data_IF_380426345137
#
_entry.id   IF_380426345137
#
_cell.length_a   1.000
_cell.length_b   1.000
_cell.length_c   1.000
_cell.angle_alpha   90.00
_cell.angle_beta   90.00
_cell.angle_gamma   90.00
#
_symmetry.space_group_name_H-M   'P 1'
#
loop_
_entity.id
_entity.type
_entity.pdbx_description
1 polymer ?
#
# COMPACT_ATOMS: atom_id res chain seq x y z
N UNK A 1 7.42 -16.30 24.62
CA UNK A 1 7.51 -16.15 23.12
C UNK A 1 9.09 -15.54 22.48
N UNK A 2 9.99 -15.04 23.35
CA UNK A 2 11.67 -14.87 23.03
C UNK A 2 12.02 -16.13 22.16
N UNK A 3 12.45 -17.31 22.55
CA UNK A 3 12.62 -18.64 21.99
C UNK A 3 11.80 -19.10 20.31
N UNK A 4 10.74 -18.64 20.20
CA UNK A 4 9.64 -19.13 19.53
C UNK A 4 10.25 -18.14 17.52
N UNK A 5 10.67 -17.03 18.31
CA UNK A 5 10.94 -15.85 17.26
C UNK A 5 12.64 -16.16 16.20
N UNK A 6 13.61 -16.61 17.62
CA UNK A 6 15.02 -16.99 17.53
C UNK A 6 14.90 -18.01 16.06
N UNK A 7 13.85 -19.01 16.44
CA UNK A 7 13.75 -19.90 15.13
C UNK A 7 13.47 -19.22 13.94
N UNK A 8 12.53 -18.23 13.82
CA UNK A 8 12.02 -17.82 12.55
C UNK A 8 12.76 -17.36 11.14
N UNK A 9 13.73 -16.08 11.66
CA UNK A 9 15.09 -15.90 11.36
C UNK A 9 16.13 -16.78 11.60
N UNK A 10 16.71 -18.07 11.88
CA UNK A 10 17.65 -18.24 11.68
C UNK A 10 17.77 -19.89 10.54
N UNK A 11 19.23 -18.99 10.37
CA UNK A 11 19.40 -19.72 8.53
C UNK A 11 19.66 -21.39 9.11
N UNK A 12 19.30 -22.00 8.39
CA UNK A 12 19.77 -23.33 8.38
C UNK A 12 21.34 -24.16 8.81
N UNK A 13 22.45 -23.08 8.48
CA UNK A 13 23.39 -23.05 8.83
C UNK A 13 23.97 -22.89 10.04
N UNK A 14 22.70 -22.48 11.34
CA UNK A 14 22.65 -21.54 12.36
C UNK A 14 22.99 -20.12 12.24
N UNK A 15 23.51 -19.89 11.54
CA UNK A 15 23.35 -18.10 11.32
C UNK A 15 22.28 -17.31 11.91
N UNK A 16 22.40 -16.34 12.31
CA UNK A 16 21.17 -15.73 13.39
C UNK A 16 20.80 -14.51 12.63
N UNK A 17 19.72 -13.85 11.56
CA UNK A 17 19.82 -13.04 10.94
C UNK A 17 18.62 -11.99 12.10
N UNK A 18 18.15 -12.31 13.33
CA UNK A 18 17.45 -11.67 13.84
C UNK A 18 17.37 -10.00 13.64
N UNK A 19 18.66 -9.27 13.61
CA UNK A 19 19.51 -7.84 13.84
C UNK A 19 18.86 -7.41 12.13
N UNK A 20 19.18 -7.95 10.85
CA UNK A 20 18.97 -7.69 9.95
C UNK A 20 17.16 -7.64 9.14
N UNK A 21 16.94 -8.74 10.42
CA UNK A 21 15.14 -9.26 9.87
C UNK A 21 14.25 -7.84 10.22
N UNK A 22 14.81 -7.22 11.84
CA UNK A 22 14.22 -6.11 12.29
C UNK A 22 14.33 -5.32 11.68
N UNK A 23 15.79 -4.54 11.89
CA UNK A 23 15.77 -3.31 10.44
C UNK A 23 15.21 -3.25 9.37
N UNK A 24 15.27 -4.51 8.74
CA UNK A 24 14.81 -4.52 7.64
C UNK A 24 12.97 -4.53 7.63
N UNK A 25 12.72 -5.27 8.51
CA UNK A 25 11.00 -5.76 9.17
C UNK A 25 10.70 -3.52 9.27
N UNK A 26 11.46 -2.42 10.15
CA UNK A 26 11.01 -0.96 10.34
C UNK A 26 10.94 -0.47 9.04
N UNK A 27 11.46 -1.03 7.97
CA UNK A 27 11.07 -0.29 6.80
C UNK A 27 9.75 -0.10 6.23
N UNK A 28 9.14 -1.46 6.54
CA UNK A 28 7.48 -1.66 6.67
C UNK A 28 6.67 -0.93 7.01
N UNK A 29 7.07 -0.57 8.23
CA UNK A 29 6.31 -0.02 9.20
C UNK A 29 6.57 2.05 8.72
N UNK A 30 7.59 2.15 8.22
CA UNK A 30 8.00 3.51 7.43
C UNK A 30 7.33 3.74 6.26
N UNK A 31 7.53 2.50 5.32
CA UNK A 31 6.75 2.71 4.45
C UNK A 31 5.26 2.88 4.92
N UNK A 32 4.18 2.02 5.05
CA UNK A 32 2.85 1.86 5.72
C UNK A 32 2.38 3.25 6.34
N UNK A 33 3.37 4.15 6.92
CA UNK A 33 3.60 5.54 7.62
C UNK A 33 3.46 6.27 6.45
N UNK A 34 4.59 6.51 5.56
CA UNK A 34 4.26 7.29 4.41
C UNK A 34 3.24 7.26 3.12
N UNK A 35 2.51 6.64 3.54
CA UNK A 35 1.33 6.28 2.53
C UNK A 35 0.30 6.76 2.97
N UNK A 36 0.07 6.44 4.40
CA UNK A 36 -1.64 6.92 4.96
C UNK A 36 -1.36 8.20 5.75
N UNK A 37 -0.54 9.10 5.85
CA UNK A 37 -0.57 10.11 6.31
C UNK A 37 -0.53 11.30 4.74
N UNK A 38 -0.44 10.17 3.75
CA UNK A 38 -0.80 11.47 2.84
C UNK A 38 -2.49 11.38 2.48
N UNK A 39 -3.15 10.21 3.05
CA UNK A 39 -4.72 10.65 2.95
C UNK A 39 -5.13 11.53 3.85
N UNK A 40 -4.43 11.77 4.58
CA UNK A 40 -4.85 12.95 5.87
C UNK A 40 -4.70 14.62 5.03
N UNK A 41 -3.10 14.48 4.53
CA UNK A 41 -2.58 15.33 3.78
C UNK A 41 -3.56 15.45 2.32
N UNK A 42 -4.52 15.39 2.06
CA UNK A 42 -4.78 15.21 0.61
C UNK A 42 -6.07 16.28 1.20
N UNK A 43 -6.73 16.00 2.07
CA UNK A 43 -7.66 17.07 2.80
C UNK A 43 -7.22 18.33 3.40
N UNK A 44 -6.29 18.44 3.88
CA UNK A 44 -5.21 19.70 4.33
C UNK A 44 -4.71 20.60 3.41
N UNK A 45 -4.65 20.03 2.23
CA UNK A 45 -4.30 20.62 1.16
C UNK A 45 -5.35 21.21 0.60
N UNK A 46 -6.40 20.80 0.18
CA UNK A 46 -7.60 21.61 -0.28
C UNK A 46 -8.29 22.70 0.72
N UNK A 47 -8.19 22.35 1.82
CA UNK A 47 -8.29 23.54 2.63
C UNK A 47 -7.27 24.53 3.04
N UNK A 48 -6.10 24.39 2.93
CA UNK A 48 -4.89 25.46 2.99
C UNK A 48 -4.60 25.58 1.98
N UNK A 49 -4.71 25.60 1.04
CA UNK A 49 -4.41 25.55 -0.69
C UNK A 49 -5.80 26.27 -1.41
N UNK A 50 -6.89 25.93 -0.79
CA UNK A 50 -8.04 26.20 -1.19
C UNK A 50 -7.98 25.79 -2.73
N UNK A 51 -7.82 24.02 -3.26
CA UNK A 51 -7.70 22.99 -4.24
C UNK A 51 -8.73 22.93 -4.05
N UNK A 52 -9.78 22.26 -4.99
CA UNK A 52 -10.20 21.23 -5.42
C UNK A 52 -10.00 19.68 -5.35
N UNK A 53 -11.35 18.87 -5.42
CA UNK A 53 -10.79 17.33 -4.68
C UNK A 53 -10.10 17.23 -5.63
N UNK A 54 -10.34 17.28 -7.51
CA UNK A 54 -9.44 16.54 -8.40
C UNK A 54 -8.24 16.90 -8.55
N UNK A 55 -7.82 18.53 -8.27
CA UNK A 55 -6.52 18.62 -7.86
C UNK A 55 -5.92 18.18 -6.95
N UNK A 56 -6.70 18.08 -5.99
CA UNK A 56 -5.80 17.46 -4.38
C UNK A 56 -5.35 15.65 -4.69
N UNK A 57 -6.41 15.00 -5.47
CA UNK A 57 -5.92 13.63 -5.91
C UNK A 57 -5.17 13.78 -6.78
N UNK A 58 -4.23 14.76 -7.43
CA UNK A 58 -3.05 14.93 -7.93
C UNK A 58 -1.82 14.28 -7.12
N UNK A 59 -1.69 14.53 -5.61
CA UNK A 59 -1.39 14.07 -4.40
C UNK A 59 -0.95 12.40 -4.96
N UNK A 60 -2.00 11.43 -4.74
CA UNK A 60 -1.78 10.14 -4.84
C UNK A 60 -1.30 9.96 -6.40
N UNK A 61 -1.58 10.63 -7.54
CA UNK A 61 -1.07 10.46 -8.53
C UNK A 61 0.14 10.29 -9.13
N UNK A 62 0.87 11.29 -8.44
CA UNK A 62 2.35 11.90 -8.93
C UNK A 62 2.87 10.54 -7.71
N UNK A 63 2.87 10.21 -6.52
CA UNK A 63 3.25 9.24 -5.80
C UNK A 63 3.13 8.04 -6.48
N UNK A 64 2.50 7.83 -7.14
CA UNK A 64 2.13 5.87 -7.57
C UNK A 64 2.55 6.43 -9.05
N UNK A 65 2.70 7.88 -9.55
CA UNK A 65 3.56 7.86 -10.80
C UNK A 65 5.24 7.03 -10.47
N UNK A 66 5.44 7.63 -9.37
CA UNK A 66 7.00 7.34 -9.05
C UNK A 66 7.07 6.12 -8.71
N UNK A 67 6.06 5.13 -8.39
CA UNK A 67 6.19 3.77 -8.37
C UNK A 67 6.03 3.29 -9.81
N UNK A 68 5.59 3.72 -10.59
CA UNK A 68 5.76 3.33 -11.93
C UNK A 68 6.96 3.53 -12.66
N UNK A 69 7.41 4.78 -12.56
CA UNK A 69 8.43 5.24 -13.44
C UNK A 69 9.84 4.38 -12.56
N UNK A 70 9.58 3.94 -11.21
CA UNK A 70 10.72 3.70 -10.85
C UNK A 70 10.93 2.58 -10.70
N UNK A 71 9.83 1.47 -10.71
CA UNK A 71 10.04 0.12 -10.20
C UNK A 71 11.40 -0.89 -11.33
N UNK A 72 11.38 -0.36 -12.59
CA UNK A 72 12.48 -0.84 -13.44
C UNK A 72 13.77 -0.27 -13.09
N UNK A 73 13.68 0.71 -12.91
CA UNK A 73 15.60 1.40 -12.45
C UNK A 73 15.77 0.58 -10.95
N UNK A 74 14.93 1.01 -10.41
CA UNK A 74 15.24 0.32 -8.94
C UNK A 74 15.21 -1.57 -8.98
N UNK A 75 14.86 -2.07 -9.39
CA UNK A 75 14.77 -3.78 -10.02
C UNK A 75 16.49 -3.81 -10.55
N UNK A 76 16.94 -2.70 -11.56
CA UNK A 76 18.06 -2.59 -11.74
C UNK A 76 19.05 -2.51 -10.88
N UNK A 77 18.91 -1.43 -10.05
CA UNK A 77 19.96 -0.98 -8.84
C UNK A 77 20.01 -2.58 -7.88
N UNK A 78 19.16 -3.14 -8.00
CA UNK A 78 18.90 -4.00 -7.10
C UNK A 78 19.99 -5.32 -7.66
N UNK A 79 19.82 -5.41 -8.80
CA UNK A 79 20.39 -7.04 -9.56
C UNK A 79 21.90 -6.09 -9.87
N UNK A 80 22.36 -5.25 -9.89
CA UNK A 80 23.39 -4.97 -9.63
C UNK A 80 24.58 -5.16 -8.78
N UNK A 81 23.76 -3.98 -7.98
CA UNK A 81 24.48 -3.63 -6.31
C UNK A 81 23.75 -4.43 -5.20
N UNK A 82 22.95 -4.85 -5.25
CA UNK A 82 22.94 -5.89 -4.20
C UNK A 82 21.47 -5.23 -3.51
N UNK A 83 20.53 -5.72 -2.44
CA UNK A 83 19.52 -5.33 -1.93
C UNK A 83 19.59 -3.98 -1.13
N UNK A 84 21.06 -4.40 -0.26
CA UNK A 84 21.37 -2.94 0.70
C UNK A 84 21.72 -1.34 -0.32
N UNK A 85 22.28 -1.70 -1.02
CA UNK A 85 22.02 -0.28 -2.20
C UNK A 85 20.81 0.09 -2.62
N UNK A 86 19.69 -0.73 -2.98
CA UNK A 86 18.61 -0.71 -2.79
C UNK A 86 17.49 0.10 -1.44
N UNK A 87 17.95 -1.00 -1.02
CA UNK A 87 17.53 0.33 0.64
C UNK A 87 18.06 1.80 0.52
N UNK A 88 19.58 1.75 0.57
CA UNK A 88 19.91 2.38 0.85
C UNK A 88 19.63 4.10 -0.05
N UNK A 89 19.28 3.61 -1.46
CA UNK A 89 19.07 4.66 -2.41
C UNK A 89 17.38 4.83 -2.12
N UNK A 90 16.60 3.94 -1.66
CA UNK A 90 15.34 4.30 -1.69
C UNK A 90 15.13 4.91 -0.13
N UNK A 91 15.77 5.09 0.88
CA UNK A 91 15.95 5.88 2.06
C UNK A 91 16.62 7.14 1.62
N UNK A 92 16.87 7.51 1.23
CA UNK A 92 18.09 8.91 0.79
C UNK A 92 17.07 9.34 -0.15
N UNK A 93 16.43 8.76 -1.43
CA UNK A 93 15.19 9.20 -2.24
C UNK A 93 14.05 9.92 -1.21
N UNK A 94 13.79 9.00 -0.69
CA UNK A 94 12.47 9.20 1.08
C UNK A 94 13.26 10.53 1.72
N UNK A 95 14.19 10.38 2.06
CA UNK A 95 14.53 11.69 2.83
C UNK A 95 14.47 12.58 2.35
N UNK A 96 15.18 12.74 1.08
CA UNK A 96 15.66 13.91 0.36
C UNK A 96 14.14 14.81 -0.15
N UNK A 97 12.77 13.78 -0.29
CA UNK A 97 11.77 14.10 -1.16
C UNK A 97 10.86 14.68 -0.08
N UNK A 98 11.04 14.42 1.11
CA UNK A 98 10.37 14.72 2.75
C UNK A 98 10.97 16.61 2.73
N UNK A 99 12.28 16.36 2.97
CA UNK A 99 13.16 17.38 2.84
C UNK A 99 13.05 18.66 1.94
N UNK A 100 12.46 18.27 0.55
CA UNK A 100 11.56 19.21 0.03
C UNK A 100 10.61 19.93 0.46
N UNK A 101 9.99 19.45 1.20
CA UNK A 101 8.77 20.30 1.91
C UNK A 101 9.09 21.85 2.57
N UNK A 102 10.49 21.42 2.70
CA UNK A 102 10.73 22.67 3.25
C UNK A 102 11.05 23.76 1.93
N UNK A 103 11.48 23.89 1.32
CA UNK A 103 11.21 25.31 0.20
C UNK A 103 9.72 25.29 -0.69
N UNK A 104 9.27 24.51 -0.41
CA UNK A 104 7.81 24.04 -0.89
C UNK A 104 7.01 24.86 -0.35
N UNK A 105 7.10 24.93 0.89
CA UNK A 105 6.37 26.09 1.84
C UNK A 105 6.42 27.34 2.12
N UNK A 106 7.82 27.09 1.38
CA UNK A 106 8.63 28.72 1.35
C UNK A 106 7.74 29.58 0.38
N UNK A 107 7.67 28.53 -0.67
CA UNK A 107 7.60 29.02 -2.09
C UNK A 107 5.77 28.77 -2.06
N UNK A 108 4.91 28.70 -1.44
CA UNK A 108 3.86 27.85 -1.61
C UNK A 108 2.94 27.20 -2.93
N UNK A 109 3.61 26.57 -3.25
CA UNK A 109 3.58 25.92 -5.00
C UNK A 109 2.99 24.56 -4.19
N UNK A 110 2.03 24.62 -4.89
CA UNK A 110 1.44 23.34 -5.15
C UNK A 110 2.23 21.84 -6.41
N UNK A 111 2.16 22.68 -7.22
CA UNK A 111 3.71 21.97 -7.94
C UNK A 111 4.68 21.44 -7.77
N UNK A 112 5.27 22.25 -6.91
CA UNK A 112 6.89 21.39 -6.16
C UNK A 112 6.37 20.87 -4.65
N UNK A 113 5.29 20.70 -4.15
CA UNK A 113 4.80 19.57 -3.19
C UNK A 113 4.21 18.49 -3.81
N UNK A 114 3.86 18.93 -5.25
CA UNK A 114 4.02 17.20 -6.30
C UNK A 114 5.36 16.29 -6.50
N UNK A 115 5.98 17.07 -6.73
CA UNK A 115 7.25 16.94 -7.22
C UNK A 115 8.39 16.23 -6.09
N UNK A 116 8.06 16.80 -4.65
CA UNK A 116 8.20 16.36 -3.20
C UNK A 116 7.92 15.08 -2.90
N UNK A 117 6.45 15.04 -3.24
CA UNK A 117 5.77 13.44 -3.14
C UNK A 117 6.42 12.68 -4.32
N UNK A 118 6.02 13.12 -5.54
CA UNK A 118 6.89 12.30 -6.71
C UNK A 118 7.94 11.51 -6.30
N UNK A 119 9.32 12.54 -5.61
CA UNK A 119 10.52 11.73 -5.29
C UNK A 119 10.57 10.81 -3.87
N UNK A 120 9.83 11.15 -2.71
CA UNK A 120 9.28 10.26 -2.09
C UNK A 120 9.04 8.97 -2.49
N UNK A 121 7.59 9.05 -3.45
CA UNK A 121 7.16 7.91 -3.97
C UNK A 121 8.45 6.94 -4.86
N UNK A 122 9.36 7.32 -5.75
CA UNK A 122 10.76 6.92 -6.02
C UNK A 122 11.42 6.17 -4.94
N UNK A 123 11.51 6.58 -4.20
CA UNK A 123 12.19 6.30 -2.72
C UNK A 123 11.64 5.20 -1.86
N UNK A 124 10.32 5.30 -1.81
CA UNK A 124 9.00 4.44 -1.24
C UNK A 124 9.34 2.67 -2.25
N UNK A 125 9.08 2.78 -3.07
CA UNK A 125 9.55 1.71 -4.69
C UNK A 125 10.66 1.31 -4.84
N UNK A 126 11.56 1.77 -4.25
CA UNK A 126 13.47 1.19 -4.14
C UNK A 126 13.65 0.78 -2.63
N UNK A 127 12.43 1.30 -1.79
CA UNK A 127 12.73 0.23 -0.90
C UNK A 127 11.68 -1.20 -0.42
N UNK A 128 10.22 -1.39 -1.25
CA UNK A 128 9.40 -1.92 -1.02
C UNK A 128 10.26 -3.17 -2.10
N UNK A 129 10.62 -2.89 -3.35
CA UNK A 129 11.16 -3.61 -4.38
C UNK A 129 12.27 -4.44 -3.47
N UNK A 130 13.30 -3.92 -2.65
CA UNK A 130 14.22 -4.38 -2.03
C UNK A 130 14.10 -5.24 -0.96
N UNK A 131 12.34 -4.54 -0.06
CA UNK A 131 12.81 -5.65 1.04
C UNK A 131 11.78 -6.33 1.49
N UNK A 132 10.86 -6.31 0.43
CA UNK A 132 9.98 -7.25 -0.02
C UNK A 132 10.67 -8.97 -0.35
N UNK A 133 11.34 -9.24 -0.98
CA UNK A 133 12.21 -10.38 -1.27
C UNK A 133 13.48 -10.54 -0.22
N UNK A 134 13.88 -9.34 0.40
CA UNK A 134 14.89 -9.63 0.92
C UNK A 134 14.20 -10.74 2.28
N UNK A 135 13.20 -9.85 3.18
CA UNK A 135 12.69 -10.68 4.42
C UNK A 135 12.29 -12.16 4.08
N UNK A 136 11.97 -12.26 3.05
CA UNK A 136 11.97 -14.16 2.79
C UNK A 136 13.16 -14.94 2.53
N UNK A 137 14.16 -14.60 2.44
CA UNK A 137 15.57 -14.66 1.89
C UNK A 137 16.23 -14.73 3.68
N UNK A 138 15.75 -14.12 4.57
CA UNK A 138 16.65 -13.95 5.62
C UNK A 138 16.31 -14.90 6.83
N UNK A 139 16.64 -16.07 6.56
CA UNK A 139 16.10 -17.68 7.31
C UNK A 139 16.04 -19.20 6.61
N UNK A 140 14.77 -19.81 7.37
CA UNK A 140 14.46 -21.21 6.52
C UNK A 140 13.51 -20.52 5.92
N UNK A 141 13.86 -21.26 4.03
CA UNK A 141 12.60 -21.23 2.83
C UNK A 141 11.22 -21.21 3.60
N UNK A 142 11.39 -22.36 4.56
CA UNK A 142 9.87 -22.88 5.28
C UNK A 142 8.94 -22.19 6.20
N UNK A 143 9.79 -20.87 6.28
CA UNK A 143 9.38 -19.95 7.22
C UNK A 143 9.10 -18.80 6.68
N UNK A 144 9.63 -18.73 4.59
CA UNK A 144 9.47 -17.07 4.42
C UNK A 144 7.85 -16.60 4.58
N UNK A 145 6.80 -17.27 4.57
CA UNK A 145 5.50 -16.50 4.36
C UNK A 145 5.50 -15.99 5.60
N UNK A 146 6.18 -16.93 6.61
CA UNK A 146 5.42 -16.20 8.31
C UNK A 146 6.42 -15.18 8.27
N UNK A 147 7.73 -14.94 7.79
CA UNK A 147 8.61 -13.59 7.87
C UNK A 147 8.14 -12.46 7.04
N UNK A 148 7.81 -12.43 6.27
CA UNK A 148 6.81 -11.34 5.26
C UNK A 148 5.81 -11.07 6.01
N UNK A 149 4.45 -12.18 6.94
CA UNK A 149 3.52 -11.63 7.37
C UNK A 149 3.86 -10.85 8.46
N UNK A 150 5.25 -11.52 9.04
CA UNK A 150 5.09 -10.60 10.47
C UNK A 150 5.64 -9.05 9.80
N UNK A 151 6.74 -8.67 9.04
CA UNK A 151 7.07 -7.40 8.88
C UNK A 151 5.71 -6.82 8.09
N UNK A 152 4.62 -7.16 7.27
CA UNK A 152 3.57 -6.25 6.84
C UNK A 152 3.02 -6.27 8.12
N UNK A 153 2.90 -7.22 9.70
CA UNK A 153 1.97 -6.26 10.52
C UNK A 153 2.88 -5.11 10.58
N UNK A 154 4.05 -4.63 10.40
CA UNK A 154 4.34 -3.41 11.06
C UNK A 154 3.98 -2.67 10.03
N UNK A 155 4.31 -2.89 8.43
CA UNK A 155 3.35 -1.90 7.59
C UNK A 155 2.20 -1.89 8.17
N UNK A 156 1.34 -2.46 8.73
CA UNK A 156 -0.12 -2.79 9.03
C UNK A 156 -0.38 -1.18 10.26
N UNK A 157 0.36 -1.22 11.36
CA UNK A 157 0.91 -0.24 12.16
C UNK A 157 1.64 0.99 11.79
N UNK A 158 2.13 0.90 10.56
CA UNK A 158 2.37 2.34 9.84
C UNK A 158 1.30 2.93 9.74
N UNK A 159 0.49 2.03 8.45
CA UNK A 159 -1.14 2.90 8.34
C UNK A 159 -2.03 3.09 9.53
N UNK A 160 -2.33 2.54 10.67
CA UNK A 160 -2.48 3.30 11.51
C UNK A 160 -1.98 4.53 12.33
N UNK A 161 -0.80 4.36 12.80
CA UNK A 161 -0.22 5.51 13.21
C UNK A 161 0.16 6.80 12.14
N UNK A 162 0.27 6.78 10.90
CA UNK A 162 0.46 7.32 9.82
C UNK A 162 -1.13 8.69 9.96
N UNK A 163 -2.45 8.11 9.90
CA UNK A 163 -3.30 9.04 10.11
C UNK A 163 -3.59 10.04 11.50
N UNK A 164 -3.10 9.03 12.71
CA UNK A 164 -3.29 9.89 13.94
C UNK A 164 -2.15 10.95 14.50
N UNK A 165 -1.19 10.29 13.51
CA UNK A 165 -0.13 11.52 13.51
C UNK A 165 -0.41 12.90 12.78
N UNK A 166 -0.39 12.73 10.95
CA UNK A 166 -0.93 13.50 10.70
C UNK A 166 -2.56 14.49 11.00
N UNK A 167 -3.44 13.54 11.70
CA UNK A 167 -4.33 14.16 12.43
C UNK A 167 -3.83 15.54 13.20
N UNK A 168 -3.46 14.80 14.38
CA UNK A 168 -2.83 15.34 15.59
C UNK A 168 -1.89 16.77 15.10
N UNK A 169 -0.91 16.63 13.76
CA UNK A 169 -0.23 17.94 13.53
C UNK A 169 -0.74 18.77 12.64
N UNK A 170 -2.20 18.21 11.67
CA UNK A 170 -1.99 18.96 10.56
C UNK A 170 -3.74 19.75 11.14
N UNK A 171 -4.58 18.92 12.08
CA UNK A 171 -5.81 19.44 11.98
C UNK A 171 -6.17 19.88 13.69
N UNK A 172 -4.60 20.10 14.52
CA UNK A 172 -4.60 20.36 16.49
C UNK A 172 -4.57 22.25 16.09
N UNK A 173 -5.44 22.72 15.92
CA UNK A 173 -5.52 23.86 16.06
C UNK A 173 -4.11 25.11 16.13
N UNK A 174 -4.16 25.99 15.46
CA UNK A 174 -2.90 27.02 15.63
C UNK A 174 -2.15 26.94 14.69
N UNK A 175 -1.48 25.95 13.95
CA UNK A 175 -1.16 26.21 12.94
C UNK A 175 -0.98 26.87 11.52
N UNK A 176 -0.22 27.82 11.51
CA UNK A 176 0.32 28.87 10.40
C UNK A 176 -0.01 27.85 8.94
N UNK A 177 -0.47 28.46 7.68
CA UNK A 177 -0.41 28.24 6.44
C UNK A 177 1.00 27.29 5.95
N UNK A 178 2.34 27.90 7.23
CA UNK A 178 4.13 27.70 7.11
C UNK A 178 3.80 26.17 7.75
N UNK A 179 2.77 25.28 8.52
CA UNK A 179 3.08 24.11 8.57
C UNK A 179 3.04 22.63 8.43
N UNK A 180 3.31 22.82 6.57
CA UNK A 180 3.41 21.81 6.05
C UNK A 180 4.82 20.88 6.29
N UNK A 181 5.31 22.11 5.94
CA UNK A 181 6.94 21.53 6.13
C UNK A 181 7.00 20.67 7.32
N UNK A 182 6.64 21.28 8.91
CA UNK A 182 7.32 20.61 9.78
C UNK A 182 7.04 18.78 10.36
N UNK A 183 6.07 18.56 9.65
CA UNK A 183 5.67 17.05 9.97
C UNK A 183 7.10 16.14 8.94
N UNK A 184 7.27 16.71 7.29
CA UNK A 184 7.78 16.07 6.81
C UNK A 184 9.00 16.34 6.78
N UNK A 185 9.86 17.95 7.76
CA UNK A 185 10.92 17.67 8.27
C UNK A 185 11.48 16.95 8.82
N UNK A 186 10.39 16.35 10.12
CA UNK A 186 10.80 15.30 10.89
C UNK A 186 10.85 13.84 10.35
N UNK A 187 10.01 13.61 9.47
CA UNK A 187 9.86 12.31 9.12
C UNK A 187 11.36 12.53 7.57
N UNK A 188 11.31 13.20 7.37
CA UNK A 188 12.74 13.46 6.04
C UNK A 188 13.92 12.80 7.20
N UNK A 189 14.35 13.85 8.52
CA UNK A 189 15.82 13.77 8.92
C UNK A 189 15.37 12.23 9.73
N UNK A 190 13.90 11.66 10.33
CA UNK A 190 14.24 10.23 10.79
C UNK A 190 14.96 9.28 10.00
N UNK A 191 14.23 9.42 8.54
CA UNK A 191 14.55 9.00 7.44
C UNK A 191 15.96 8.42 6.81
N UNK A 192 16.58 10.02 7.37
CA UNK A 192 17.86 9.89 6.54
C UNK A 192 19.01 9.26 8.01
N UNK A 193 18.53 9.66 8.98
CA UNK A 193 19.24 8.98 10.33
C UNK A 193 18.94 7.13 10.11
N UNK A 194 17.57 6.73 9.56
CA UNK A 194 17.69 5.56 9.61
C UNK A 194 18.33 4.78 8.17
N UNK A 195 18.90 5.98 6.84
CA UNK A 195 20.02 5.72 6.37
C UNK A 195 21.20 5.67 6.80
N UNK A 196 21.10 6.23 7.67
CA UNK A 196 22.90 6.21 7.69
C UNK A 196 23.31 4.94 8.85
N UNK A 197 22.32 4.82 9.71
CA UNK A 197 22.17 3.35 10.28
C UNK A 197 22.53 2.08 9.47
N UNK A 198 21.85 1.98 8.70
CA UNK A 198 22.12 1.26 7.42
C UNK A 198 23.00 1.44 6.90
N UNK A 199 23.59 2.37 6.32
CA UNK A 199 24.87 2.59 6.13
C UNK A 199 26.02 1.80 6.46
N UNK A 200 26.16 1.51 8.11
CA UNK A 200 26.82 0.87 8.92
C UNK A 200 26.48 -0.93 9.31
N UNK A 201 25.27 -1.47 8.57
CA UNK A 201 24.64 -2.58 9.13
C UNK A 201 25.08 -2.79 7.46
N UNK A 202 26.34 -4.64 7.76
CA UNK A 202 26.59 -5.93 6.37
C UNK A 202 24.99 -6.09 6.74
N UNK A 203 24.22 -5.81 5.44
CA UNK A 203 23.38 -7.01 5.52
C UNK A 203 23.95 -8.12 4.37
N UNK A 204 23.82 -9.86 4.72
CA UNK A 204 24.08 -10.46 4.43
C UNK A 204 23.30 -10.92 2.75
N UNK A 205 24.47 -11.00 2.00
CA UNK A 205 24.15 -11.48 0.32
C UNK A 205 23.69 -12.36 0.35
N UNK A 206 22.36 -12.10 1.03
CA UNK A 206 21.60 -13.97 0.80
C UNK A 206 21.63 -13.92 -0.65
N UNK A 207 22.11 -14.73 -1.74
CA UNK A 207 21.68 -14.78 -3.16
C UNK A 207 20.33 -15.85 -3.05
N UNK A 208 18.81 -15.29 -3.53
CA UNK A 208 17.80 -15.83 -3.72
C UNK A 208 18.26 -17.12 -3.65
N UNK A 209 18.13 -18.06 -2.95
CA UNK A 209 18.18 -19.42 -3.90
C UNK A 209 16.89 -19.17 -4.23
N UNK A 210 18.23 -19.89 -5.63
CA UNK A 210 17.26 -20.26 -6.55
C UNK A 210 16.49 -21.21 -6.64
N UNK A 211 14.89 -20.70 -6.73
CA UNK A 211 13.55 -21.59 -7.01
C UNK A 211 14.09 -22.83 -7.32
N UNK A 212 14.18 -23.81 -7.26
CA UNK A 212 14.00 -25.55 -7.65
C UNK A 212 13.29 -24.76 -8.93
N UNK A 213 14.02 -25.02 -10.26
CA UNK A 213 13.66 -25.32 -11.29
C UNK A 213 12.72 -26.87 -11.38
N UNK A 214 11.02 -26.45 -10.96
CA UNK A 214 10.44 -27.18 -11.31
C UNK A 214 10.39 -27.11 -12.80
N UNK A 215 11.07 -27.88 -13.49
CA UNK A 215 10.69 -27.98 -15.03
C UNK A 215 9.18 -27.94 -15.50
N UNK A 216 8.50 -27.03 -15.36
CA UNK A 216 7.43 -27.17 -16.31
C UNK A 216 7.48 -27.01 -17.88
N UNK A 217 7.18 -27.41 -18.54
CA UNK A 217 6.88 -28.47 -20.04
C UNK A 217 5.89 -27.14 -21.07
N UNK A 218 5.29 -26.42 -20.38
CA UNK A 218 4.75 -25.90 -20.89
C UNK A 218 5.37 -24.58 -21.65
N UNK A 219 5.92 -24.40 -22.76
CA UNK A 219 6.15 -23.56 -24.23
C UNK A 219 5.77 -22.32 -24.08
N UNK A 220 4.59 -22.05 -23.24
CA UNK A 220 3.43 -21.28 -23.32
C UNK A 220 3.81 -19.69 -22.81
N UNK A 221 4.11 -18.87 -23.75
CA UNK A 221 4.42 -17.36 -23.19
C UNK A 221 3.54 -16.86 -22.21
N UNK A 222 3.94 -16.00 -21.33
CA UNK A 222 3.15 -15.72 -20.25
C UNK A 222 1.79 -15.07 -20.22
N UNK A 223 1.79 -14.16 -21.46
CA UNK A 223 0.42 -13.64 -21.70
C UNK A 223 -0.50 -14.67 -22.47
N UNK A 224 -0.15 -15.68 -22.88
CA UNK A 224 -1.00 -16.78 -22.66
C UNK A 224 -2.32 -17.09 -21.65
N UNK A 225 -1.49 -16.78 -20.35
CA UNK A 225 -2.20 -17.23 -19.26
C UNK A 225 -3.51 -16.34 -18.75
N UNK A 226 -4.92 -16.75 -19.34
CA UNK A 226 -5.76 -15.95 -18.92
C UNK A 226 -5.63 -14.98 -17.49
N UNK A 227 -5.61 -16.42 -16.75
CA UNK A 227 -5.67 -15.88 -14.89
C UNK A 227 -4.50 -14.78 -14.58
N UNK A 228 -3.54 -15.02 -15.21
CA UNK A 228 -2.58 -13.75 -15.03
C UNK A 228 -2.96 -12.53 -15.67
N UNK A 229 -4.09 -12.54 -17.08
CA UNK A 229 -3.73 -11.39 -17.30
C UNK A 229 -4.63 -10.44 -16.93
N UNK A 230 -5.98 -11.16 -16.46
CA UNK A 230 -7.32 -10.93 -15.78
C UNK A 230 -6.97 -10.33 -14.20
N UNK A 231 -6.11 -11.42 -13.73
CA UNK A 231 -5.33 -11.09 -12.57
C UNK A 231 -4.47 -9.54 -12.31
N UNK A 232 -4.19 -9.14 -13.49
CA UNK A 232 -2.89 -7.60 -13.53
C UNK A 232 -4.35 -7.01 -13.35
N UNK A 233 -5.35 -6.82 -14.29
CA UNK A 233 -6.86 -5.78 -13.97
C UNK A 233 -7.47 -5.92 -12.99
N UNK A 234 -7.45 -7.22 -12.15
CA UNK A 234 -7.95 -7.18 -10.79
C UNK A 234 -7.17 -6.60 -10.02
N UNK A 235 -5.53 -6.67 -9.87
CA UNK A 235 -4.82 -6.01 -9.43
C UNK A 235 -4.90 -4.59 -8.98
N UNK A 236 -5.09 -3.81 -10.38
CA UNK A 236 -4.72 -2.79 -11.12
C UNK A 236 -6.16 -1.98 -10.24
N UNK A 237 -7.26 -2.81 -10.49
CA UNK A 237 -8.58 -1.79 -9.94
C UNK A 237 -8.73 -2.36 -8.23
N UNK A 238 -7.99 -3.28 -7.83
CA UNK A 238 -8.46 -2.86 -6.50
C UNK A 238 -7.92 -2.29 -5.81
N UNK A 239 -6.12 -1.67 -6.02
CA UNK A 239 -5.33 -0.86 -5.84
C UNK A 239 -5.72 0.65 -6.00
N UNK A 240 -6.77 0.58 -6.99
CA UNK A 240 -6.88 1.82 -7.39
C UNK A 240 -8.44 2.16 -6.40
N UNK A 241 -9.51 1.07 -5.72
CA UNK A 241 -10.36 1.19 -5.24
C UNK A 241 -10.03 1.19 -3.73
N UNK A 242 -8.87 0.90 -3.63
CA UNK A 242 -8.24 1.27 -2.30
C UNK A 242 -7.65 2.47 -1.55
N UNK A 243 -7.17 3.14 -2.69
CA UNK A 243 -6.44 4.21 -2.64
C UNK A 243 -7.26 5.27 -2.73
N UNK A 244 -8.76 4.80 -3.75
CA UNK A 244 -9.61 6.43 -3.65
C UNK A 244 -10.07 6.65 -2.55
N UNK A 245 -10.74 5.14 -1.74
CA UNK A 245 -11.44 5.21 -0.51
C UNK A 245 -10.84 5.71 0.22
N UNK A 246 -9.44 5.15 0.83
CA UNK A 246 -8.49 6.05 1.82
C UNK A 246 -8.40 7.53 1.58
N UNK A 247 -7.99 7.59 0.34
CA UNK A 247 -7.60 9.28 0.12
C UNK A 247 -9.05 10.02 0.04
N UNK A 248 -10.58 9.57 0.27
CA UNK A 248 -11.53 10.58 0.10
C UNK A 248 -12.43 9.96 1.17
N UNK A 249 -12.08 9.30 2.30
CA UNK A 249 -12.38 8.72 3.83
C UNK A 249 -12.70 10.24 4.47
N UNK A 250 -11.83 11.08 4.59
CA UNK A 250 -12.05 12.45 5.60
C UNK A 250 -13.03 13.23 4.78
N UNK A 251 -12.84 13.48 3.62
CA UNK A 251 -13.72 14.24 2.64
C UNK A 251 -15.27 14.06 3.40
N UNK A 252 -15.67 12.68 2.81
CA UNK A 252 -16.86 11.69 3.00
C UNK A 252 -17.98 11.82 4.31
N UNK A 253 -16.21 11.44 5.49
CA UNK A 253 -16.78 11.37 6.86
C UNK A 253 -17.54 12.61 7.31
N UNK A 254 -16.89 14.09 6.66
CA UNK A 254 -16.71 15.14 7.43
C UNK A 254 -18.14 16.02 6.43
N UNK A 255 -18.24 15.79 5.34
CA UNK A 255 -19.39 15.73 4.46
C UNK A 255 -20.94 15.13 5.27
N UNK A 256 -20.66 14.20 5.49
CA UNK A 256 -21.86 12.89 5.78
C UNK A 256 -22.08 13.04 7.23
N UNK A 257 -21.59 13.47 7.97
CA UNK A 257 -21.48 13.47 9.88
C UNK A 257 -21.34 14.25 10.55
N UNK A 258 -21.06 15.81 9.78
CA UNK A 258 -20.83 16.85 10.66
C UNK A 258 -19.92 16.69 11.73
N UNK A 259 -18.35 16.45 11.10
CA UNK A 259 -17.67 15.49 12.53
C UNK A 259 -16.31 16.34 11.71
N UNK A 260 -15.54 17.30 13.07
CA UNK A 260 -13.96 17.85 12.50
C UNK A 260 -13.22 16.98 11.81
N UNK A 261 -12.14 17.37 11.09
CA UNK A 261 -11.52 16.63 10.25
C UNK A 261 -10.38 15.97 11.22
N UNK A 262 -10.03 16.40 11.99
CA UNK A 262 -9.07 15.33 13.44
C UNK A 262 -10.15 14.26 13.98
N UNK A 263 -11.67 14.54 14.27
CA UNK A 263 -12.35 13.49 14.22
C UNK A 263 -12.47 12.03 12.95
N UNK A 264 -12.40 12.59 12.04
CA UNK A 264 -12.68 11.60 10.64
C UNK A 264 -10.86 11.32 10.34
N UNK A 265 -9.82 11.91 10.91
CA UNK A 265 -8.40 11.13 11.01
C UNK A 265 -8.53 9.91 11.98
N UNK A 266 -9.10 10.37 12.80
CA UNK A 266 -8.97 9.16 13.94
C UNK A 266 -10.13 7.87 13.45
N UNK A 267 -11.10 8.62 13.32
CA UNK A 267 -12.11 7.44 12.34
C UNK A 267 -11.05 6.75 11.16
N UNK A 268 -10.54 7.95 10.51
CA UNK A 268 -9.48 6.65 9.78
C UNK A 268 -8.49 5.73 10.28
N UNK A 269 -7.69 6.33 11.25
CA UNK A 269 -6.66 5.62 11.79
C UNK A 269 -7.40 4.07 12.80
N UNK A 270 -8.09 4.63 13.62
CA UNK A 270 -8.72 3.70 14.33
C UNK A 270 -9.68 2.23 13.99
N UNK A 271 -10.50 3.28 12.96
CA UNK A 271 -12.14 2.85 12.58
C UNK A 271 -11.40 1.98 11.18
N UNK A 272 -11.18 2.59 10.27
CA UNK A 272 -10.78 1.89 8.97
C UNK A 272 -9.60 1.11 8.97
N UNK A 273 -8.66 1.70 9.03
CA UNK A 273 -7.09 0.81 9.13
C UNK A 273 -7.33 -0.14 10.68
N UNK A 274 -7.80 0.16 11.59
CA UNK A 274 -8.31 -1.22 12.92
C UNK A 274 -9.11 -1.81 12.24
N UNK A 275 -10.13 -1.96 11.44
CA UNK A 275 -10.58 -2.71 10.91
C UNK A 275 -9.86 -3.48 9.37
N UNK A 276 -8.94 -3.02 9.05
CA UNK A 276 -7.99 -3.73 8.26
C UNK A 276 -7.15 -4.68 8.79
N UNK A 277 -6.67 -4.24 9.30
CA UNK A 277 -6.15 -5.12 10.51
C UNK A 277 -6.67 -6.21 10.80
N UNK A 278 -7.60 -6.30 11.46
CA UNK A 278 -8.48 -7.45 12.27
C UNK A 278 -9.01 -7.83 10.81
N UNK A 279 -8.96 -7.34 9.73
CA UNK A 279 -10.11 -8.30 8.10
C UNK A 279 -8.31 -9.44 8.12
N UNK A 280 -7.22 -8.71 8.17
CA UNK A 280 -5.85 -9.44 7.80
C UNK A 280 -5.98 -10.62 8.95
N UNK A 281 -6.16 -10.14 9.80
CA UNK A 281 -5.89 -11.47 11.09
C UNK A 281 -6.40 -12.61 10.49
N UNK A 282 -8.51 -12.05 10.81
CA UNK A 282 -9.40 -12.98 10.37
C UNK A 282 -9.47 -13.84 9.50
N UNK A 283 -8.69 -12.73 8.01
CA UNK A 283 -8.90 -13.46 6.47
C UNK A 283 -7.74 -14.84 7.18
N UNK A 284 -6.79 -14.44 7.40
CA UNK A 284 -5.93 -15.21 7.27
C UNK A 284 -5.96 -16.85 8.71
N UNK A 285 -7.29 -16.73 9.47
CA UNK A 285 -7.38 -18.02 10.30
C UNK A 285 -9.13 -18.30 9.34
N UNK A 286 -9.45 -18.09 8.39
CA UNK A 286 -10.50 -18.12 7.69
C UNK A 286 -10.18 -19.18 6.28
N UNK A 287 -8.91 -18.29 5.83
CA UNK A 287 -8.17 -19.77 4.76
C UNK A 287 -8.18 -20.54 5.25
N UNK A 288 -7.84 -21.23 5.92
CA UNK A 288 -7.63 -22.47 6.94
C UNK A 288 -8.78 -23.47 6.52
N UNK A 289 -10.06 -22.72 6.90
CA UNK A 289 -11.46 -23.75 6.34
C UNK A 289 -12.19 -23.24 5.57
N UNK A 290 -12.61 -22.00 4.91
CA UNK A 290 -12.69 -21.26 3.63
C UNK A 290 -11.94 -21.76 1.93
N UNK A 291 -12.11 -21.77 1.04
CA UNK A 291 -11.69 -21.67 0.04
C UNK A 291 -11.63 -20.53 -0.68
N UNK A 292 -9.85 -19.81 -0.82
CA UNK A 292 -9.55 -18.40 -1.23
C UNK A 292 -10.44 -17.48 -2.31
N UNK A 293 -10.93 -19.20 -3.18
CA UNK A 293 -12.18 -18.52 -4.13
C UNK A 293 -13.18 -17.76 -3.94
N UNK A 294 -13.94 -18.66 -2.59
CA UNK A 294 -15.46 -18.17 -2.28
C UNK A 294 -14.99 -16.88 -1.22
N UNK A 295 -13.78 -16.98 -0.38
CA UNK A 295 -13.72 -15.96 0.79
C UNK A 295 -13.37 -14.60 -0.64
N UNK A 296 -12.54 -14.81 -1.73
CA UNK A 296 -12.60 -13.29 -2.35
C UNK A 296 -13.69 -13.16 -2.27
N UNK A 297 -14.50 -13.52 -3.16
CA UNK A 297 -16.11 -13.60 -4.05
C UNK A 297 -16.97 -12.67 -2.57
N UNK A 298 -16.66 -13.48 -1.05
CA UNK A 298 -17.60 -13.03 -0.21
C UNK A 298 -17.06 -11.56 0.51
N UNK A 299 -16.05 -11.48 0.52
CA UNK A 299 -15.16 -9.90 0.82
C UNK A 299 -15.46 -9.50 -0.70
N UNK A 300 -15.78 -9.36 -1.59
CA UNK A 300 -15.91 -8.63 -3.00
C UNK A 300 -17.48 -7.95 -2.76
N UNK A 301 -18.59 -8.92 -2.66
CA UNK A 301 -19.75 -8.48 -2.57
C UNK A 301 -20.08 -7.88 -1.15
N UNK A 302 -19.36 -8.33 -0.08
CA UNK A 302 -19.39 -7.69 0.95
C UNK A 302 -18.77 -5.81 1.26
N UNK A 303 -17.67 -6.00 0.03
CA UNK A 303 -17.89 -4.76 -0.30
C UNK A 303 -18.51 -3.35 -1.14
N UNK A 304 -18.54 -4.46 -1.92
CA UNK A 304 -19.97 -3.75 -3.00
C UNK A 304 -21.06 -3.60 -2.11
N UNK A 305 -21.66 -3.89 -1.25
CA UNK A 305 -22.79 -3.43 -0.40
C UNK A 305 -22.48 -2.59 0.31
N UNK A 306 -21.09 -2.43 1.24
CA UNK A 306 -20.78 -1.86 1.64
C UNK A 306 -20.80 -0.18 0.70
N UNK A 307 -20.45 -0.17 -0.16
CA UNK A 307 -20.34 0.54 -1.18
C UNK A 307 -21.60 1.47 -1.53
N UNK A 308 -22.27 0.85 -1.68
CA UNK A 308 -23.55 0.85 -1.76
C UNK A 308 -23.95 1.54 -0.76
N UNK A 309 -24.13 1.32 0.33
CA UNK A 309 -24.31 1.76 1.52
C UNK A 309 -23.71 3.61 1.70
N UNK A 310 -22.83 3.54 1.37
CA UNK A 310 -21.87 4.96 1.50
C UNK A 310 -22.55 6.09 0.32
N UNK A 311 -23.24 4.99 -0.85
CA UNK A 311 -23.29 5.85 -2.09
C UNK A 311 -24.87 6.68 -1.81
N UNK A 312 -26.26 5.39 -1.45
CA UNK A 312 -27.35 5.49 -1.32
C UNK A 312 -28.03 5.80 -0.21
N UNK A 313 -27.49 5.44 1.12
CA UNK A 313 -27.61 5.96 2.13
C UNK A 313 -27.52 6.78 2.92
N UNK A 314 -25.79 6.98 2.85
CA UNK A 314 -25.23 7.75 3.32
C UNK A 314 -25.26 8.39 4.94
N UNK A 315 -24.75 9.23 5.50
CA UNK A 315 -25.04 9.70 7.01
C UNK A 315 -24.38 8.48 7.78
N UNK A 316 -24.60 8.34 9.29
CA UNK A 316 -24.09 7.40 9.99
C UNK A 316 -23.93 6.16 9.53
N UNK A 317 -25.04 5.46 8.88
CA UNK A 317 -24.73 4.60 8.08
C UNK A 317 -23.71 3.52 7.17
N UNK A 318 -23.83 4.62 6.28
CA UNK A 318 -22.43 5.43 5.19
C UNK A 318 -21.31 5.46 5.53
N UNK A 319 -21.19 5.93 6.86
CA UNK A 319 -19.93 6.26 7.60
C UNK A 319 -19.40 4.79 8.12
N UNK A 320 -20.07 3.99 8.65
CA UNK A 320 -19.80 2.95 9.61
C UNK A 320 -19.68 2.01 7.87
N UNK A 321 -20.47 1.90 7.01
CA UNK A 321 -20.11 0.81 6.02
C UNK A 321 -18.55 0.94 5.35
N UNK A 322 -18.32 2.33 5.07
CA UNK A 322 -16.61 2.78 4.40
C UNK A 322 -15.66 2.12 5.42
N UNK A 323 -15.91 2.58 6.75
CA UNK A 323 -15.02 1.44 7.82
C UNK A 323 -14.83 -0.10 7.47
N UNK A 324 -16.04 -0.39 7.66
CA UNK A 324 -16.42 -1.75 7.62
C UNK A 324 -15.94 -2.31 6.61
N UNK A 325 -16.06 -1.50 4.99
CA UNK A 325 -15.18 -2.24 3.64
C UNK A 325 -14.13 -2.53 3.96
N UNK A 326 -13.09 -1.74 4.32
CA UNK A 326 -11.84 -2.45 4.71
C UNK A 326 -11.55 -3.90 5.73
N UNK A 327 -12.65 -4.30 6.10
CA UNK A 327 -12.15 -5.53 6.40
C UNK A 327 -12.27 -6.44 5.55
N UNK A 328 -13.48 -6.43 4.12
CA UNK A 328 -12.98 -7.06 3.44
C UNK A 328 -12.38 -6.90 2.35
N UNK A 329 -11.39 -5.91 1.85
CA UNK A 329 -10.26 -4.99 1.22
C UNK A 329 -9.22 -5.83 1.52
N UNK A 330 -8.55 -6.12 3.05
CA UNK A 330 -7.57 -6.63 3.87
C UNK A 330 -7.19 -7.93 3.11
N UNK A 331 -8.11 -8.80 2.92
CA UNK A 331 -7.64 -10.11 2.21
C UNK A 331 -7.08 -10.24 0.33
N UNK A 332 -7.85 -9.13 -0.25
CA UNK A 332 -7.86 -8.89 -1.62
C UNK A 332 -6.66 -8.89 -2.49
N UNK A 333 -5.72 -8.02 -1.85
CA UNK A 333 -4.19 -8.15 -2.67
C UNK A 333 -3.86 -9.50 -2.74
N UNK A 334 -3.56 -9.68 -1.39
CA UNK A 334 -2.82 -11.01 -1.31
C UNK A 334 -3.24 -12.28 -2.25
N UNK A 335 -4.37 -12.54 -2.14
CA UNK A 335 -5.01 -13.33 -2.45
C UNK A 335 -5.55 -13.31 -4.15
N UNK A 336 -5.47 -12.04 -4.97
CA UNK A 336 -5.13 -11.78 -6.18
C UNK A 336 -3.92 -12.01 -6.94
N UNK A 337 -3.09 -11.54 -5.89
CA UNK A 337 -1.40 -11.50 -6.64
C UNK A 337 -1.41 -13.34 -5.86
N UNK A 338 -1.41 -14.21 -5.32
CA UNK A 338 -1.57 -15.50 -5.38
C UNK A 338 -2.20 -15.90 -6.47
N UNK A 339 -3.58 -15.55 -7.10
CA UNK A 339 -4.15 -16.03 -7.93
C UNK A 339 -3.35 -16.43 -9.31
N UNK A 340 -3.06 -14.89 -9.34
CA UNK A 340 -2.54 -14.34 -10.45
C UNK A 340 -0.89 -15.50 -10.99
N UNK A 341 -0.41 -15.28 -10.04
CA UNK A 341 1.11 -15.95 -10.16
C UNK A 341 0.73 -17.62 -9.97
N UNK A 342 -0.13 -18.20 -10.09
CA UNK A 342 -0.49 -19.69 -10.12
C UNK A 342 -0.44 -20.49 -11.10
N UNK A 343 1.07 -21.49 -11.17
CA UNK A 343 1.08 -22.67 -12.44
C UNK A 343 2.20 -21.37 -13.31
N UNK A 344 2.64 -20.60 -12.68
CA UNK A 344 4.04 -19.26 -13.59
C UNK A 344 4.57 -20.06 -13.95
N UNK A 345 5.83 -20.82 -12.80
CA UNK A 345 6.68 -21.42 -13.25
C UNK A 345 7.85 -20.67 -13.07
N UNK A 346 8.69 -20.63 -14.43
CA UNK A 346 9.94 -19.81 -14.68
C UNK A 346 9.33 -18.17 -15.42
N UNK A 347 7.69 -18.21 -15.48
CA UNK A 347 7.43 -16.92 -15.69
C UNK A 347 6.91 -15.93 -14.30
N UNK A 348 7.31 -16.40 -13.07
CA UNK A 348 6.57 -16.12 -11.84
C UNK A 348 7.48 -14.78 -11.71
N UNK A 349 8.94 -15.10 -11.99
CA UNK A 349 9.73 -13.30 -11.52
C UNK A 349 9.15 -12.30 -12.57
N UNK A 350 9.13 -12.02 -13.58
CA UNK A 350 8.36 -11.40 -14.35
C UNK A 350 6.78 -10.99 -14.71
N UNK A 351 6.08 -12.11 -13.87
CA UNK A 351 4.90 -12.27 -13.69
C UNK A 351 4.34 -10.95 -12.33
N UNK A 352 5.52 -11.04 -11.76
CA UNK A 352 5.39 -10.46 -10.05
C UNK A 352 5.30 -9.21 -10.36
N UNK A 353 6.72 -8.73 -11.14
CA UNK A 353 7.21 -7.55 -11.19
C UNK A 353 5.79 -6.62 -12.47
N UNK A 354 5.29 -7.40 -13.24
CA UNK A 354 3.98 -6.80 -13.81
C UNK A 354 2.56 -6.55 -12.25
N UNK A 355 2.72 -7.52 -11.74
CA UNK A 355 1.90 -6.95 -10.67
C UNK A 355 1.92 -5.79 -9.68
N UNK A 356 3.04 -5.93 -9.52
CA UNK A 356 3.78 -4.59 -8.73
C UNK A 356 3.66 -3.25 -9.87
N UNK A 357 3.84 -3.50 -10.97
CA UNK A 357 3.56 -2.10 -11.37
C UNK A 357 2.24 -1.46 -12.06
N UNK A 358 1.18 -2.74 -11.44
CA UNK A 358 -0.57 -2.70 -11.59
C UNK A 358 -1.01 -1.65 -9.98
N UNK A 359 0.29 -1.58 -9.08
CA UNK A 359 0.08 -0.60 -7.62
C UNK A 359 -0.44 1.00 -8.59
N UNK A 360 -0.02 1.27 -9.40
CA UNK A 360 -0.26 2.69 -9.99
C UNK A 360 -1.95 2.68 -10.38
N UNK A 361 -2.54 1.52 -10.08
CA UNK A 361 -4.13 1.87 -10.10
C UNK A 361 -4.44 2.34 -9.15
N UNK A 362 -3.73 2.89 -8.02
CA UNK A 362 -3.46 3.98 -7.08
C UNK A 362 -3.60 4.93 -7.62
N UNK A 363 -3.12 5.64 -8.86
CA UNK A 363 -3.18 6.98 -9.47
C UNK A 363 -4.38 7.82 -10.20
N UNK A 364 -5.07 6.63 -10.52
CA UNK A 364 -5.99 6.44 -11.22
C UNK A 364 -7.46 7.25 -10.87
N UNK A 365 -7.65 6.10 -9.55
CA UNK A 365 -9.04 6.29 -9.14
C UNK A 365 -9.56 7.54 -8.22
N UNK A 366 -8.75 8.35 -7.30
CA UNK A 366 -8.29 9.28 -6.79
C UNK A 366 -9.08 10.48 -7.49
N UNK A 367 -8.07 10.77 -8.76
CA UNK A 367 -8.48 11.50 -9.85
C UNK A 367 -10.00 11.30 -10.24
N UNK A 368 -10.47 10.39 -10.66
CA UNK A 368 -11.99 9.84 -11.01
C UNK A 368 -13.04 10.37 -9.91
N UNK A 369 -12.47 10.11 -9.00
CA UNK A 369 -13.78 10.24 -7.88
C UNK A 369 -13.34 11.63 -7.35
N UNK A 370 -12.45 12.50 -7.36
CA UNK A 370 -12.43 13.78 -7.37
C UNK A 370 -13.44 14.49 -8.04
N UNK A 371 -13.20 14.26 -9.68
CA UNK A 371 -13.95 14.79 -10.67
C UNK A 371 -15.43 14.54 -10.47
N UNK A 372 -15.79 13.13 -10.28
CA UNK A 372 -17.20 12.98 -9.92
C UNK A 372 -17.85 14.07 -8.83
N UNK A 373 -17.07 13.88 -7.48
CA UNK A 373 -16.85 14.23 -6.52
C UNK A 373 -17.27 16.65 -6.63
N UNK A 374 -16.17 16.80 -7.38
CA UNK A 374 -16.38 18.11 -7.84
C UNK A 374 -17.51 18.15 -8.36
N UNK A 375 -18.33 17.71 -9.25
CA UNK A 375 -19.43 18.00 -10.07
C UNK A 375 -20.59 17.47 -9.51
N UNK A 376 -21.11 17.09 -8.32
CA UNK A 376 -21.69 16.32 -7.73
C UNK A 376 -22.07 16.23 -6.37
N UNK A 377 -21.30 15.62 -5.44
CA UNK A 377 -20.73 15.24 -4.02
C UNK A 377 -20.22 14.01 -3.87
N UNK A 378 -19.13 14.00 -2.88
CA UNK A 378 -18.70 13.09 -2.72
C UNK A 378 -19.27 11.76 -2.34
N UNK A 379 -20.06 11.47 -2.00
CA UNK A 379 -21.02 9.93 -2.63
C UNK A 379 -20.62 9.68 -3.21
N UNK A 380 -21.18 9.96 -4.73
CA UNK A 380 -21.08 9.70 -6.12
C UNK A 380 -19.79 9.20 -6.52
N UNK A 381 -18.70 9.92 -5.74
CA UNK A 381 -17.23 9.20 -6.26
C UNK A 381 -16.69 7.80 -5.76
N UNK A 382 -17.36 7.28 -4.96
CA UNK A 382 -17.72 5.63 -4.66
C UNK A 382 -18.12 4.93 -5.64
N UNK A 383 -18.58 5.98 -6.75
CA UNK A 383 -18.85 4.35 -7.83
C UNK A 383 -17.95 4.01 -8.23
N UNK A 384 -16.61 4.79 -8.51
CA UNK A 384 -15.65 4.15 -9.20
C UNK A 384 -14.97 2.77 -8.29
N UNK A 385 -15.08 2.56 -6.76
CA UNK A 385 -14.43 1.59 -5.97
C UNK A 385 -15.52 0.76 -6.29
N UNK A 386 -17.04 0.95 -5.90
CA UNK A 386 -17.89 0.25 -6.63
C UNK A 386 -17.80 -0.91 -7.86
N UNK A 387 -17.75 0.01 -8.48
CA UNK A 387 -17.66 -0.66 -10.29
C UNK A 387 -15.95 -1.42 -9.81
N UNK A 388 -14.71 -1.36 -9.09
CA UNK A 388 -13.85 -1.87 -9.08
C UNK A 388 -14.01 -3.64 -8.10
N UNK A 389 -14.61 -3.49 -7.37
CA UNK A 389 -15.38 -4.49 -7.03
C UNK A 389 -16.05 -5.03 -7.44
N UNK A 390 -17.05 -4.87 -8.10
CA UNK A 390 -17.47 -6.11 -9.40
C UNK A 390 -16.78 -6.61 -10.35
N UNK A 391 -15.86 -5.98 -11.19
CA UNK A 391 -14.48 -6.70 -11.62
C UNK A 391 -13.91 -7.88 -10.63
N UNK A 392 -13.60 -7.55 -9.73
CA UNK A 392 -12.60 -8.29 -8.33
C UNK A 392 -13.86 -9.55 -7.84
N UNK A 393 -15.09 -9.24 -7.76
CA UNK A 393 -15.68 -10.52 -7.62
C UNK A 393 -16.05 -11.40 -8.82
N UNK A 394 -16.37 -11.07 -10.35
CA UNK A 394 -16.38 -11.82 -11.55
C UNK A 394 -15.00 -12.55 -11.65
N UNK A 395 -13.70 -12.00 -10.80
CA UNK A 395 -12.29 -12.82 -11.41
C UNK A 395 -12.33 -13.63 -10.36
N UNK A 396 -13.25 -13.39 -9.12
CA UNK A 396 -12.80 -14.71 -8.05
C UNK A 396 -13.86 -16.01 -8.28
N UNK A 397 -15.04 -15.11 -9.37
CA UNK A 397 -15.79 -16.04 -9.82
C UNK A 397 -15.53 -17.20 -10.36
N UNK A 398 -14.54 -16.47 -11.64
CA UNK A 398 -13.68 -17.28 -12.87
C UNK A 398 -12.97 -18.31 -12.57
N UNK A 399 -12.25 -18.29 -11.36
CA UNK A 399 -11.98 -18.89 -10.52
C UNK A 399 -11.97 -20.58 -10.14
N UNK A 400 -13.22 -19.89 -9.29
CA UNK A 400 -14.13 -20.89 -8.77
C UNK A 400 -15.18 -21.49 -9.90
N UNK A 401 -15.55 -21.29 -10.87
CA UNK A 401 -16.10 -21.82 -11.75
C UNK A 401 -15.18 -22.66 -12.69
N UNK A 402 -13.32 -22.63 -12.74
CA UNK A 402 -12.63 -23.30 -13.78
C UNK A 402 -12.49 -22.89 -15.03
N UNK A 403 -13.02 -21.97 -15.04
CA UNK A 403 -12.55 -20.69 -16.68
C UNK A 403 -11.37 -20.42 -16.86
N UNK A 404 -10.75 -20.32 -16.38
CA UNK A 404 -9.31 -19.98 -16.53
C UNK A 404 -7.76 -21.47 -16.29
N UNK A 405 -8.66 -22.58 -16.45
CA UNK A 405 -8.26 -24.07 -15.93
C UNK A 405 -8.04 -24.71 -17.59
#
# INVERSE_FOLDING_TARGET
MKHKTLKLVRGLDGTDFLAPFVLVASLFFLWGFAHSILDVLNKHFQETLHINKTQSAFIQMVLYGGYFLMALPAGRIISRFGYRAGVLSGLCLYGIGALLFIPGSMLLSFPFFLFSLFVIGCGLTCLETAANPYVTVLGSPQDAERRINLAQSLNGLGWIVGPLVGGLFLFSGGSSEADIATPYTIIGIAVLLVAVLFSFVKLPDVQAASSVEVADESDRGLWSHRHFVFGLGALFLYVAAQTGINSFFINYVVEEGDVTNAVAALMLSFGRMGFFLCGRISGFLLMKRIRPEKLLIGCALGAIFAMSLVIFVRGVPGMGAIMVCSLCESIMFPTIFAFALRGLGRHTKTASSYLIMCIVGGAVAPVLMGMIADTWCMAWGFLVPLCCFVYIAAYGRAFLTGRFA
#
